data_IF_673727842510
#
_entry.id   IF_673727842510
#
_cell.length_a   1.000
_cell.length_b   1.000
_cell.length_c   1.000
_cell.angle_alpha   90.00
_cell.angle_beta   90.00
_cell.angle_gamma   90.00
#
_symmetry.space_group_name_H-M   'P 1'
#
loop_
_entity.id
_entity.type
_entity.pdbx_description
1 polymer ?
#
# COMPACT_ATOMS: atom_id res chain seq x y z
N UNK A 1 -31.00 -16.01 35.94
CA UNK A 1 -29.57 -16.21 35.85
C UNK A 1 -29.56 -15.22 33.91
N UNK A 2 -29.39 -14.16 34.21
CA UNK A 2 -29.50 -13.69 32.34
C UNK A 2 -28.22 -13.12 32.53
N UNK A 3 -27.87 -13.26 31.59
CA UNK A 3 -26.34 -13.00 30.75
C UNK A 3 -26.13 -11.51 30.74
N UNK A 4 -25.65 -10.79 31.49
CA UNK A 4 -25.22 -9.41 30.97
C UNK A 4 -24.13 -9.55 30.16
N UNK A 5 -24.79 -9.25 28.51
CA UNK A 5 -23.67 -8.82 27.49
C UNK A 5 -23.07 -6.96 28.20
N UNK A 6 -21.99 -7.32 28.18
CA UNK A 6 -21.34 -5.97 28.29
C UNK A 6 -20.72 -5.17 26.95
N UNK A 7 -22.76 -4.25 26.67
CA UNK A 7 -22.52 -3.63 24.89
C UNK A 7 -21.19 -3.02 25.21
N UNK A 8 -20.13 -2.85 24.40
CA UNK A 8 -19.06 -2.20 24.00
C UNK A 8 -19.47 -0.63 23.89
N UNK A 9 -18.80 0.44 24.53
CA UNK A 9 -18.89 1.65 24.42
C UNK A 9 -18.58 1.81 22.80
N UNK A 10 -19.90 1.93 21.81
CA UNK A 10 -19.63 2.90 20.79
C UNK A 10 -19.65 4.25 21.01
N UNK A 11 -18.22 4.99 21.08
CA UNK A 11 -17.78 6.83 20.13
C UNK A 11 -17.26 6.59 19.24
N UNK A 12 -17.86 7.24 18.31
CA UNK A 12 -17.36 8.14 17.65
C UNK A 12 -18.16 8.93 17.16
N UNK A 13 -17.22 10.18 18.05
CA UNK A 13 -17.40 11.75 17.34
C UNK A 13 -16.26 12.54 17.93
N UNK A 14 -15.16 12.75 16.75
CA UNK A 14 -14.30 13.59 17.04
C UNK A 14 -13.52 13.93 18.18
N UNK A 15 -12.41 12.64 18.45
CA UNK A 15 -11.42 12.74 19.03
C UNK A 15 -10.19 11.77 18.80
N UNK A 16 -9.16 12.12 18.29
CA UNK A 16 -8.01 10.90 17.66
C UNK A 16 -7.84 10.41 18.67
N UNK A 17 -8.07 8.59 18.09
CA UNK A 17 -7.51 7.35 18.95
C UNK A 17 -6.33 7.80 19.59
N UNK A 18 -6.38 7.57 21.24
CA UNK A 18 -5.57 7.83 22.25
C UNK A 18 -4.34 6.86 21.89
N UNK A 19 -2.87 7.16 21.99
CA UNK A 19 -1.77 6.07 21.36
C UNK A 19 -1.82 5.09 22.21
N UNK A 20 -2.44 4.88 23.74
CA UNK A 20 -2.66 4.00 24.33
C UNK A 20 -4.08 2.83 24.12
N UNK A 21 -4.74 3.48 23.45
CA UNK A 21 -5.91 2.75 22.72
C UNK A 21 -5.50 2.11 20.74
N UNK A 22 -4.59 3.09 20.36
CA UNK A 22 -3.79 2.28 19.20
C UNK A 22 -2.98 0.74 19.43
N UNK A 23 -2.23 1.05 20.58
CA UNK A 23 -1.40 0.22 20.98
C UNK A 23 -2.66 -1.10 21.24
N UNK A 24 -2.98 -0.81 22.04
CA UNK A 24 -3.86 -2.21 22.48
C UNK A 24 -5.07 -2.66 21.23
N UNK A 25 -5.01 -2.03 20.15
CA UNK A 25 -5.64 -2.74 19.41
C UNK A 25 -4.86 -3.57 18.47
N UNK A 26 -3.65 -2.90 18.27
CA UNK A 26 -2.02 -3.88 17.67
C UNK A 26 -2.38 -4.77 18.73
N UNK A 27 -1.97 -4.64 19.59
CA UNK A 27 -1.81 -5.95 20.72
C UNK A 27 -3.07 -6.86 20.56
N UNK A 28 -3.84 -6.60 20.63
CA UNK A 28 -5.20 -7.41 20.38
C UNK A 28 -4.87 -8.23 18.86
N UNK A 29 -4.61 -7.77 17.80
CA UNK A 29 -3.99 -8.36 16.28
C UNK A 29 -3.07 -9.54 16.40
N UNK A 30 -1.89 -8.96 17.12
CA UNK A 30 -0.82 -9.91 17.64
C UNK A 30 -1.52 -11.14 18.13
N UNK A 31 -1.66 -10.77 18.96
CA UNK A 31 -3.03 -12.11 20.06
C UNK A 31 -3.36 -12.99 19.45
N UNK A 32 -4.34 -12.60 18.79
CA UNK A 32 -5.25 -13.10 17.67
C UNK A 32 -4.39 -14.02 16.66
N UNK A 33 -3.34 -13.21 15.99
CA UNK A 33 -2.29 -14.47 15.07
C UNK A 33 -2.00 -15.36 16.04
N UNK A 34 -1.71 -15.30 17.39
CA UNK A 34 -0.99 -16.43 18.24
C UNK A 34 0.23 -15.76 17.77
N UNK A 35 1.17 -14.81 17.35
CA UNK A 35 2.34 -14.51 17.52
C UNK A 35 3.26 -14.14 19.02
N UNK A 36 4.45 -14.44 18.87
CA UNK A 36 5.02 -13.76 20.07
C UNK A 36 5.70 -12.18 19.29
N UNK A 37 6.03 -12.03 20.49
CA UNK A 37 6.80 -10.49 20.46
C UNK A 37 7.53 -10.19 19.74
N UNK A 38 8.90 -11.29 20.00
CA UNK A 38 10.31 -12.04 19.21
C UNK A 38 9.69 -12.25 17.47
N UNK A 39 8.94 -13.39 17.44
CA UNK A 39 8.45 -13.21 16.11
C UNK A 39 7.96 -12.41 15.39
N UNK A 40 7.52 -11.12 15.77
CA UNK A 40 6.74 -9.80 15.13
C UNK A 40 8.33 -8.75 14.72
N UNK A 41 8.93 -8.85 15.86
CA UNK A 41 10.49 -8.21 15.49
C UNK A 41 11.26 -9.07 14.43
N UNK A 42 11.22 -10.40 14.39
CA UNK A 42 11.91 -11.16 13.34
C UNK A 42 11.50 -10.78 11.84
N UNK A 43 10.09 -10.81 11.87
CA UNK A 43 8.95 -10.55 10.67
C UNK A 43 8.87 -9.05 10.31
N UNK A 44 9.44 -8.04 11.15
CA UNK A 44 9.30 -6.59 10.85
C UNK A 44 10.44 -5.56 11.01
N UNK A 45 10.09 -4.79 10.68
CA UNK A 45 11.79 -3.57 10.99
C UNK A 45 11.60 -2.59 12.44
N UNK A 46 10.81 -3.89 13.25
CA UNK A 46 11.04 -3.17 14.73
C UNK A 46 12.22 -3.98 15.13
N UNK A 47 12.94 -3.33 16.23
CA UNK A 47 14.51 -3.00 16.36
C UNK A 47 14.28 -4.16 17.64
N UNK A 48 13.67 -4.22 18.83
CA UNK A 48 13.81 -5.05 19.72
C UNK A 48 11.96 -5.61 20.29
N UNK A 49 12.08 -6.51 20.85
CA UNK A 49 10.46 -6.76 21.32
C UNK A 49 10.01 -5.57 23.07
N UNK A 50 11.24 -5.38 23.29
CA UNK A 50 10.93 -3.96 24.45
C UNK A 50 10.27 -2.88 23.47
N UNK A 51 11.04 -2.62 22.83
CA UNK A 51 10.05 -1.33 21.54
C UNK A 51 8.92 -1.81 21.27
N UNK A 52 8.23 -2.94 20.59
CA UNK A 52 7.52 -3.02 20.60
C UNK A 52 6.50 -3.32 21.34
N UNK A 53 6.86 -3.68 22.26
CA UNK A 53 5.62 -3.73 23.64
C UNK A 53 5.59 -2.25 24.02
N UNK A 54 6.57 -1.52 24.02
CA UNK A 54 6.07 -0.23 24.35
C UNK A 54 5.37 0.76 23.28
N UNK A 55 5.22 0.56 22.09
CA UNK A 55 4.18 0.51 20.84
C UNK A 55 3.11 -0.10 21.36
N UNK A 56 2.75 -1.29 21.71
CA UNK A 56 1.49 -2.08 22.32
C UNK A 56 0.90 -1.42 23.59
N UNK A 57 1.39 -0.83 24.32
CA UNK A 57 1.52 -0.10 25.05
C UNK A 57 1.29 1.14 25.67
N UNK A 58 1.28 1.76 23.95
CA UNK A 58 1.03 3.14 24.18
C UNK A 58 1.79 4.55 24.74
N UNK A 59 3.33 4.23 25.21
CA UNK A 59 4.25 4.72 25.78
C UNK A 59 4.90 5.40 24.41
N UNK A 60 4.63 4.41 23.19
CA UNK A 60 5.44 5.49 22.01
C UNK A 60 3.74 5.38 20.95
N UNK A 61 3.25 6.44 20.13
CA UNK A 61 2.70 6.08 19.33
C UNK A 61 2.55 5.86 18.20
N UNK A 62 2.25 4.24 18.36
CA UNK A 62 2.30 3.49 17.30
C UNK A 62 2.34 4.00 15.89
N UNK A 63 1.27 5.00 15.62
CA UNK A 63 0.78 5.54 14.00
C UNK A 63 1.62 6.25 13.87
N UNK A 64 2.47 7.13 14.58
CA UNK A 64 4.04 7.71 14.00
C UNK A 64 4.97 7.09 14.08
N UNK A 65 5.21 5.85 14.29
CA UNK A 65 6.29 4.91 14.08
C UNK A 65 6.74 4.87 12.68
N UNK A 66 7.71 4.89 12.16
CA UNK A 66 8.25 4.29 11.15
C UNK A 66 7.85 2.79 10.96
N UNK A 67 7.76 2.24 11.70
CA UNK A 67 7.22 0.51 11.95
C UNK A 67 6.20 0.17 11.40
N UNK A 68 5.34 1.61 11.15
CA UNK A 68 3.64 1.22 11.55
C UNK A 68 3.56 0.17 10.40
N UNK A 69 4.18 0.61 9.21
CA UNK A 69 3.63 -0.36 8.01
C UNK A 69 4.11 -1.20 7.91
N UNK A 70 5.20 -1.89 8.25
CA UNK A 70 5.72 -2.57 8.89
C UNK A 70 4.93 -3.78 9.49
N UNK A 71 4.40 -3.58 11.05
CA UNK A 71 3.88 -4.04 11.77
C UNK A 71 2.44 -4.21 11.06
N UNK A 72 1.71 -3.74 10.28
CA UNK A 72 0.27 -3.88 9.33
C UNK A 72 0.42 -4.99 9.00
N UNK A 73 1.31 -5.47 7.79
CA UNK A 73 1.64 -6.02 7.16
C UNK A 73 2.10 -7.32 8.04
N UNK A 74 2.67 -7.38 8.88
CA UNK A 74 3.00 -9.13 9.54
C UNK A 74 1.54 -8.81 10.02
N UNK A 75 0.98 -7.89 10.93
CA UNK A 75 -0.58 -8.56 11.57
C UNK A 75 -1.52 -8.88 10.42
N UNK A 76 -1.50 -8.11 9.19
CA UNK A 76 -2.46 -8.73 8.07
C UNK A 76 -3.26 -7.97 8.11
N UNK A 77 -3.28 -6.62 8.87
CA UNK A 77 -4.54 -5.92 9.25
C UNK A 77 -5.06 -5.61 7.61
N UNK A 78 -6.37 -5.52 7.91
CA UNK A 78 -7.26 -4.38 6.53
C UNK A 78 -7.22 -3.43 6.96
N UNK A 79 -7.93 -2.24 5.34
CA UNK A 79 -7.62 -1.01 5.82
C UNK A 79 -8.81 -0.55 6.67
N UNK A 80 -10.35 -1.05 6.89
CA UNK A 80 -10.63 -0.43 7.81
C UNK A 80 -10.18 -1.15 9.28
N UNK A 81 -9.66 -2.04 9.27
CA UNK A 81 -8.99 -2.59 10.70
C UNK A 81 -7.77 -1.19 11.32
N UNK A 82 -7.19 -0.69 10.05
CA UNK A 82 -6.07 0.52 10.11
C UNK A 82 -6.80 1.51 10.19
N UNK A 83 -7.93 1.84 9.74
CA UNK A 83 -8.73 2.94 9.89
C UNK A 83 -9.40 3.18 11.44
N UNK A 84 -9.41 1.62 12.23
CA UNK A 84 -9.68 2.18 13.50
C UNK A 84 -8.64 2.36 14.59
N UNK A 85 -7.51 1.86 13.98
CA UNK A 85 -6.35 2.33 14.78
C UNK A 85 -5.78 3.73 14.36
N UNK A 86 -5.84 3.87 13.33
CA UNK A 86 -5.17 5.87 12.63
C UNK A 86 -6.72 5.88 12.12
N UNK A 87 -7.42 7.22 12.26
CA UNK A 87 -8.78 7.43 11.00
C UNK A 87 -7.80 8.24 10.24
N UNK A 88 -6.53 8.96 10.51
CA UNK A 88 -5.91 10.31 9.84
C UNK A 88 -5.01 9.51 8.71
N UNK A 89 -4.45 8.11 8.88
CA UNK A 89 -3.83 7.33 8.43
C UNK A 89 -4.21 7.01 7.27
N UNK A 90 -4.03 7.76 6.06
CA UNK A 90 -4.25 7.41 4.56
C UNK A 90 -2.60 5.93 4.26
N UNK A 91 -3.77 5.08 4.97
CA UNK A 91 -2.46 3.49 4.56
C UNK A 91 -3.11 2.98 3.56
N UNK A 92 -2.09 3.18 1.91
CA UNK A 92 -2.40 2.20 1.32
C UNK A 92 -2.40 0.38 1.71
N UNK A 93 -3.46 0.26 2.18
CA UNK A 93 -3.12 -1.09 2.82
C UNK A 93 -3.89 -2.18 1.47
N UNK A 94 -2.82 -3.49 0.98
CA UNK A 94 -3.47 -4.16 -0.01
C UNK A 94 -4.23 -4.66 0.54
N UNK A 95 -5.74 -5.09 0.28
CA UNK A 95 -6.81 -6.01 0.61
C UNK A 95 -6.23 -7.52 0.02
N UNK A 96 -6.52 -8.36 1.01
CA UNK A 96 -6.45 -9.64 0.14
C UNK A 96 -8.09 -9.65 -0.63
N UNK A 97 -8.14 -9.99 -1.84
CA UNK A 97 -8.70 -10.14 -3.36
C UNK A 97 -10.00 -10.75 -2.44
N UNK A 98 -10.76 -9.38 -2.48
CA UNK A 98 -12.40 -9.65 -3.10
C UNK A 98 -12.72 -8.34 -4.33
N UNK A 99 -12.68 -9.60 -5.33
CA UNK A 99 -12.27 -8.68 -6.82
C UNK A 99 -13.18 -7.44 -6.83
N UNK A 100 -12.35 -6.72 -6.68
CA UNK A 100 -12.46 -5.20 -7.64
C UNK A 100 -10.74 -4.43 -7.78
N UNK A 101 -10.90 -3.66 -8.71
CA UNK A 101 -9.25 -3.61 -9.31
C UNK A 101 -8.05 -2.95 -8.28
N UNK A 102 -6.98 -3.63 -8.13
CA UNK A 102 -6.14 -3.21 -7.95
C UNK A 102 -5.77 -1.65 -8.17
N UNK A 103 -5.47 -0.45 -7.00
CA UNK A 103 -4.56 0.65 -7.48
C UNK A 103 -3.36 0.40 -8.14
N UNK A 104 -2.95 -0.20 -9.61
CA UNK A 104 -1.46 -0.36 -10.09
C UNK A 104 -1.09 1.07 -9.79
N UNK A 105 0.09 1.54 -9.78
CA UNK A 105 0.70 2.85 -10.33
C UNK A 105 0.19 3.11 -11.87
N UNK A 106 -0.89 4.25 -12.12
CA UNK A 106 -1.47 3.78 -13.24
C UNK A 106 -0.73 4.52 -13.90
N UNK A 107 -0.53 3.75 -15.45
CA UNK A 107 0.06 3.89 -16.46
C UNK A 107 -0.82 5.29 -16.62
N UNK A 108 -0.28 6.47 -17.85
CA UNK A 108 -1.16 7.03 -18.42
C UNK A 108 -2.30 6.61 -19.04
N UNK A 109 -3.30 6.80 -18.87
CA UNK A 109 -4.58 5.80 -19.98
C UNK A 109 -4.37 5.45 -21.48
N UNK A 110 -4.04 6.70 -21.90
CA UNK A 110 -3.79 6.22 -23.42
C UNK A 110 -1.95 5.20 -23.67
N UNK A 111 -1.23 5.34 -22.79
CA UNK A 111 -0.32 4.18 -22.39
C UNK A 111 -0.69 3.02 -22.11
N UNK A 112 -1.89 2.29 -20.96
CA UNK A 112 -2.31 1.37 -20.78
C UNK A 112 -3.11 1.07 -22.27
N UNK A 113 -3.93 1.53 -22.18
CA UNK A 113 -4.43 1.47 -23.78
C UNK A 113 -3.53 0.79 -25.08
N UNK A 114 -2.78 1.86 -25.33
CA UNK A 114 -1.45 1.14 -26.01
C UNK A 114 -0.96 -0.13 -25.86
N UNK A 115 -1.18 -0.43 -24.62
CA UNK A 115 -0.09 -1.86 -24.35
C UNK A 115 -1.28 -2.90 -24.64
N UNK A 116 -2.29 -2.95 -24.25
CA UNK A 116 -3.86 -3.62 -24.47
C UNK A 116 -3.77 -3.81 -26.33
N UNK A 117 -3.78 -2.69 -26.70
CA UNK A 117 -3.86 -2.79 -28.29
C UNK A 117 -3.07 -3.23 -29.08
N UNK A 118 -1.76 -3.05 -28.81
CA UNK A 118 -0.45 -2.96 -29.21
C UNK A 118 0.76 -4.21 -28.90
N UNK A 119 0.59 -4.50 -27.33
CA UNK A 119 1.30 -4.92 -26.62
C UNK A 119 1.59 -6.64 -27.56
N UNK A 120 0.30 -7.00 -28.55
CA UNK A 120 0.58 -8.24 -28.97
C UNK A 120 1.52 -8.25 -30.34
N UNK A 121 1.50 -6.84 -30.55
CA UNK A 121 2.23 -6.81 -32.05
C UNK A 121 3.98 -6.69 -31.80
N UNK A 122 3.63 -5.19 -30.46
CA UNK A 122 5.23 -4.76 -30.02
C UNK A 122 5.12 -5.69 -28.66
N UNK A 123 6.46 -6.47 -28.12
CA UNK A 123 5.94 -7.63 -26.89
C UNK A 123 6.92 -6.40 -25.78
N UNK A 124 7.66 -5.43 -26.53
CA UNK A 124 8.40 -4.96 -25.51
C UNK A 124 7.49 -3.54 -24.87
N UNK A 125 6.46 -3.45 -25.24
CA UNK A 125 5.31 -2.14 -24.55
C UNK A 125 4.88 -2.93 -23.35
N UNK A 126 5.11 -4.64 -23.20
CA UNK A 126 4.51 -5.59 -22.42
C UNK A 126 5.68 -5.55 -21.16
N UNK A 127 6.80 -4.79 -21.29
CA UNK A 127 7.70 -4.86 -20.64
C UNK A 127 7.60 -3.48 -19.60
N UNK A 128 7.91 -3.93 -18.14
CA UNK A 128 7.78 -3.09 -17.07
C UNK A 128 8.58 -2.01 -17.43
N UNK A 129 9.60 -1.98 -17.72
CA UNK A 129 11.07 -1.30 -17.72
C UNK A 129 10.39 -0.50 -18.92
N UNK A 130 10.13 -0.70 -19.98
CA UNK A 130 9.66 0.64 -20.94
C UNK A 130 8.24 1.15 -20.53
N UNK A 131 7.42 0.35 -20.19
CA UNK A 131 6.07 1.46 -19.43
C UNK A 131 6.58 2.13 -18.29
N UNK A 132 7.49 2.07 -17.59
CA UNK A 132 7.76 3.21 -16.71
C UNK A 132 8.34 4.37 -17.44
N UNK A 133 9.88 4.06 -18.50
CA UNK A 133 10.59 4.56 -19.62
C UNK A 133 9.40 5.99 -20.31
N UNK A 134 8.83 5.30 -20.31
CA UNK A 134 7.40 5.80 -21.46
C UNK A 134 6.65 6.49 -20.20
N UNK A 135 6.06 6.26 -19.49
CA UNK A 135 5.15 6.93 -18.26
C UNK A 135 6.07 7.90 -17.73
N UNK A 136 7.82 8.23 -17.58
CA UNK A 136 8.33 9.21 -17.01
C UNK A 136 8.65 10.14 -18.16
N UNK A 137 7.84 9.89 -19.35
CA UNK A 137 8.06 11.46 -20.43
C UNK A 137 7.01 12.87 -19.88
N UNK A 138 7.89 14.00 -19.91
CA UNK A 138 7.31 14.89 -19.62
C UNK A 138 6.44 15.40 -20.96
N UNK A 139 5.11 15.57 -20.72
CA UNK A 139 4.58 16.21 -22.47
C UNK A 139 4.18 17.78 -22.00
N UNK A 140 4.05 18.42 -23.07
CA UNK A 140 3.75 19.60 -23.17
C UNK A 140 2.73 20.08 -22.65
N UNK A 141 2.18 19.93 -23.03
CA UNK A 141 0.52 20.50 -23.10
C UNK A 141 -0.68 19.02 -22.14
N UNK A 142 0.12 18.25 -21.35
CA UNK A 142 -0.33 17.00 -20.51
C UNK A 142 -0.07 15.84 -21.36
N UNK A 143 -0.23 14.67 -20.56
CA UNK A 143 -0.06 13.66 -20.87
C UNK A 143 -1.44 12.84 -21.98
N UNK A 144 -0.84 12.60 -23.17
CA UNK A 144 -1.94 12.10 -23.93
C UNK A 144 -2.58 10.83 -23.41
N UNK A 145 -4.30 11.31 -23.51
CA UNK A 145 -5.02 10.25 -23.50
C UNK A 145 -4.83 9.13 -24.70
N UNK A 146 -4.51 9.23 -25.71
CA UNK A 146 -4.89 8.73 -27.11
C UNK A 146 -3.37 7.90 -27.03
N UNK A 147 -3.60 6.10 -27.29
CA UNK A 147 -3.11 5.15 -27.46
C UNK A 147 -2.18 5.72 -28.57
N UNK A 148 -2.47 6.11 -29.73
CA UNK A 148 -1.76 6.12 -30.99
C UNK A 148 -0.15 6.73 -30.71
N UNK A 149 -0.71 8.11 -30.06
CA UNK A 149 0.51 8.97 -29.78
C UNK A 149 1.81 8.31 -28.23
N UNK A 150 1.27 7.22 -28.03
CA UNK A 150 1.91 6.55 -26.89
C UNK A 150 2.52 5.67 -27.90
N UNK A 151 1.82 4.72 -28.95
CA UNK A 151 2.98 4.36 -29.91
C UNK A 151 4.04 4.62 -30.51
N UNK A 152 3.29 5.84 -31.38
CA UNK A 152 4.85 6.81 -31.98
C UNK A 152 5.63 7.23 -31.21
N UNK A 153 5.35 7.73 -29.86
CA UNK A 153 6.25 7.88 -29.15
C UNK A 153 7.52 6.75 -28.65
N UNK A 154 6.93 4.95 -28.67
CA UNK A 154 7.66 3.99 -28.47
C UNK A 154 8.09 3.84 -29.87
N UNK A 155 7.75 4.12 -31.06
CA UNK A 155 8.23 3.84 -32.20
C UNK A 155 9.54 4.73 -32.70
N UNK A 156 9.62 5.89 -32.34
CA UNK A 156 10.56 6.95 -32.68
C UNK A 156 11.69 6.46 -31.48
N UNK A 157 11.39 6.18 -30.51
CA UNK A 157 12.49 5.75 -29.21
C UNK A 157 13.46 4.61 -29.66
N UNK A 158 12.47 3.29 -30.08
CA UNK A 158 13.43 1.99 -30.82
C UNK A 158 14.03 2.53 -32.48
N UNK A 159 13.77 3.27 -32.73
CA UNK A 159 14.17 4.27 -34.19
C UNK A 159 15.24 4.80 -34.19
N UNK A 160 15.22 5.67 -32.58
CA UNK A 160 16.59 6.36 -31.86
C UNK A 160 17.47 5.21 -31.36
N UNK A 161 17.19 4.30 -31.12
CA UNK A 161 18.00 3.03 -30.83
C UNK A 161 17.96 2.89 -28.72
N UNK A 162 17.05 3.54 -28.78
CA UNK A 162 16.66 3.53 -26.99
C UNK A 162 16.82 2.58 -26.56
N UNK A 163 17.45 1.58 -25.64
CA UNK A 163 16.61 0.88 -24.68
C UNK A 163 16.82 0.70 -23.29
N UNK A 164 16.01 1.19 -22.56
CA UNK A 164 15.78 1.42 -21.31
C UNK A 164 16.41 0.34 -20.35
N UNK A 165 17.01 0.48 -19.17
CA UNK A 165 17.41 -0.48 -18.35
C UNK A 165 18.95 -0.80 -18.70
N UNK A 166 19.31 -0.93 -19.88
CA UNK A 166 20.74 -0.72 -20.06
C UNK A 166 21.73 -0.03 -19.69
N UNK A 167 22.57 -0.02 -18.86
CA UNK A 167 23.32 0.48 -18.25
C UNK A 167 24.46 -0.48 -17.30
#
# INVERSE_FOLDING_TARGET
MTYYQPQAPRTYWGGTVDAKAAGKIMQAHRKRKGLTQDQVVEQSTVPTPQYLSALENGRYDVRNSEHFRSLISVYGLTADQVAEISPDAVITVASPEITRPTRHVSLPQGLQEAVELHGKRYSDLRDPTWQNYLAGFRWREGEPEEPEAWLDLYRDLIRAGVVPGSN
#
